data_IF_992146241212
#
_entry.id   IF_992146241212
#
_cell.length_a   1.000
_cell.length_b   1.000
_cell.length_c   1.000
_cell.angle_alpha   90.00
_cell.angle_beta   90.00
_cell.angle_gamma   90.00
#
_symmetry.space_group_name_H-M   'P 1'
#
loop_
_entity.id
_entity.type
_entity.pdbx_description
1 polymer ?
#
# COMPACT_ATOMS: atom_id res chain seq x y z
N UNK A 1 -38.83 37.90 30.70
CA UNK A 1 -38.29 37.78 31.71
C UNK A 1 -38.98 36.55 31.99
N UNK A 2 -38.47 35.21 32.86
CA UNK A 2 -38.52 34.18 33.96
C UNK A 2 -40.34 33.84 33.06
N UNK A 3 -40.42 32.55 33.03
CA UNK A 3 -41.08 31.26 33.37
C UNK A 3 -40.37 30.03 32.90
N UNK A 4 -39.89 29.59 33.76
CA UNK A 4 -40.94 28.54 34.39
C UNK A 4 -39.74 27.15 34.11
N UNK A 5 -40.37 25.90 35.27
CA UNK A 5 -39.43 25.53 36.08
C UNK A 5 -39.16 23.80 35.63
N UNK A 6 -38.62 23.56 37.23
CA UNK A 6 -38.35 21.83 37.99
C UNK A 6 -37.80 20.96 36.84
N UNK A 7 -36.35 20.55 37.39
CA UNK A 7 -35.77 19.68 37.84
C UNK A 7 -36.03 18.94 38.80
N UNK A 8 -36.40 17.74 38.68
CA UNK A 8 -37.77 16.57 39.30
C UNK A 8 -36.47 15.74 40.15
N UNK A 9 -36.85 15.47 41.54
CA UNK A 9 -36.85 14.47 42.40
C UNK A 9 -35.58 13.22 42.20
N UNK A 10 -34.78 13.12 42.84
CA UNK A 10 -33.89 11.71 43.55
C UNK A 10 -34.97 10.62 43.23
N UNK A 11 -34.60 9.37 43.25
CA UNK A 11 -34.59 8.87 44.17
C UNK A 11 -34.08 7.31 43.60
N UNK A 12 -33.41 6.07 45.00
CA UNK A 12 -32.78 5.37 45.28
C UNK A 12 -33.19 4.30 44.53
N UNK A 13 -32.31 3.22 44.25
CA UNK A 13 -32.44 1.67 44.42
C UNK A 13 -33.87 0.75 44.89
N UNK A 14 -33.90 0.18 43.40
CA UNK A 14 -33.66 -1.54 44.47
C UNK A 14 -34.50 -2.77 43.23
N UNK A 15 -33.42 -3.84 42.94
CA UNK A 15 -33.72 -4.79 42.71
C UNK A 15 -34.65 -5.33 41.70
N UNK A 16 -34.27 -5.98 40.84
CA UNK A 16 -34.90 -7.37 40.10
C UNK A 16 -33.71 -7.72 38.83
N UNK A 17 -32.95 -8.89 39.38
CA UNK A 17 -32.08 -9.81 38.47
C UNK A 17 -32.09 -9.99 37.18
N UNK A 18 -31.74 -8.97 36.22
CA UNK A 18 -31.27 -9.43 34.51
C UNK A 18 -30.61 -10.26 34.77
N UNK A 19 -30.67 -11.26 33.63
CA UNK A 19 -30.04 -12.23 32.98
C UNK A 19 -28.76 -11.84 33.14
N UNK A 20 -27.32 -13.18 33.46
CA UNK A 20 -26.28 -13.36 32.34
C UNK A 20 -25.95 -12.79 31.45
N UNK A 21 -24.93 -11.56 31.87
CA UNK A 21 -24.26 -11.32 30.81
C UNK A 21 -22.91 -12.41 30.93
N UNK A 22 -23.18 -13.49 30.09
CA UNK A 22 -21.98 -14.54 29.90
C UNK A 22 -21.33 -13.95 28.39
N UNK A 23 -20.35 -14.52 28.39
CA UNK A 23 -19.34 -13.99 27.67
C UNK A 23 -19.42 -13.13 26.55
N UNK A 24 -17.91 -12.39 26.24
CA UNK A 24 -16.98 -12.98 25.52
C UNK A 24 -16.49 -14.40 24.72
N UNK A 25 -17.04 -13.67 23.42
CA UNK A 25 -16.99 -14.34 22.42
C UNK A 25 -17.00 -13.44 21.53
N UNK A 26 -15.58 -12.40 21.69
CA UNK A 26 -15.14 -12.04 20.21
C UNK A 26 -14.83 -12.92 19.48
N UNK A 27 -15.43 -13.65 18.46
CA UNK A 27 -14.73 -14.67 17.90
C UNK A 27 -14.44 -13.88 16.84
N UNK A 28 -12.79 -13.96 17.69
CA UNK A 28 -11.64 -13.39 16.46
C UNK A 28 -11.92 -14.40 15.14
N UNK A 29 -12.32 -13.66 14.03
CA UNK A 29 -12.30 -13.87 12.65
C UNK A 29 -10.73 -13.67 12.53
N UNK A 30 -10.29 -14.90 12.94
CA UNK A 30 -8.70 -14.99 12.25
C UNK A 30 -8.80 -15.09 10.56
N UNK A 31 -9.00 -13.13 10.25
CA UNK A 31 -8.78 -12.91 9.00
C UNK A 31 -7.25 -14.08 8.85
N UNK A 32 -7.99 -15.12 8.08
CA UNK A 32 -7.04 -15.94 7.13
C UNK A 32 -5.72 -15.16 6.38
N UNK A 33 -4.73 -14.40 7.16
CA UNK A 33 -3.95 -13.71 5.91
C UNK A 33 -3.49 -14.82 4.63
N UNK A 34 -4.01 -14.53 3.23
CA UNK A 34 -4.10 -15.49 2.29
C UNK A 34 -3.01 -16.16 2.50
N UNK A 35 -2.90 -17.50 2.40
CA UNK A 35 -1.80 -18.63 2.48
C UNK A 35 -1.45 -18.57 0.91
N UNK A 36 -1.91 -18.65 0.19
CA UNK A 36 -1.69 -17.97 -1.20
C UNK A 36 -1.40 -17.24 -1.44
N UNK A 37 0.46 -16.67 -2.09
CA UNK A 37 0.32 -15.45 -2.23
C UNK A 37 -0.14 -15.32 -3.76
N UNK A 38 -0.21 -13.80 -3.85
CA UNK A 38 -0.95 -13.35 -5.24
C UNK A 38 -0.07 -13.73 -6.20
N UNK A 39 -0.59 -14.89 -7.03
CA UNK A 39 0.21 -15.18 -8.32
C UNK A 39 -0.05 -14.23 -9.65
N UNK A 40 0.87 -13.42 -9.72
CA UNK A 40 1.13 -12.91 -10.75
C UNK A 40 0.95 -13.52 -12.00
N UNK A 41 0.18 -13.82 -12.80
CA UNK A 41 0.71 -14.75 -14.23
C UNK A 41 1.95 -13.86 -15.07
N UNK A 42 2.70 -14.37 -15.26
CA UNK A 42 3.64 -14.30 -16.43
C UNK A 42 3.23 -12.84 -17.86
N UNK A 43 2.15 -13.24 -17.81
CA UNK A 43 0.96 -12.46 -18.42
C UNK A 43 0.45 -11.17 -17.78
N UNK A 44 0.70 -10.94 -16.54
CA UNK A 44 -0.40 -9.61 -16.29
C UNK A 44 0.34 -8.46 -16.84
N UNK A 45 -0.29 -7.86 -17.29
CA UNK A 45 0.10 -6.78 -17.93
C UNK A 45 1.05 -5.77 -17.34
N UNK A 46 0.66 -5.48 -15.84
CA UNK A 46 1.50 -5.12 -14.24
C UNK A 46 2.86 -5.67 -14.73
N UNK A 47 3.45 -7.16 -14.98
CA UNK A 47 4.37 -7.33 -14.64
C UNK A 47 5.32 -7.19 -16.46
N UNK A 48 4.53 -6.46 -17.05
CA UNK A 48 5.15 -5.72 -18.92
C UNK A 48 5.90 -4.44 -18.52
N UNK A 49 6.03 -3.70 -17.64
CA UNK A 49 6.67 -2.75 -17.50
C UNK A 49 8.08 -2.79 -17.92
N UNK A 50 8.31 -2.36 -18.70
CA UNK A 50 9.54 -2.02 -19.26
C UNK A 50 10.74 -0.88 -18.40
N UNK A 51 12.10 -1.49 -18.37
CA UNK A 51 12.66 0.05 -18.18
C UNK A 51 12.97 1.25 -19.03
N UNK A 52 12.65 1.33 -20.09
CA UNK A 52 12.19 2.12 -20.87
C UNK A 52 10.80 3.10 -20.51
N UNK A 53 9.53 1.91 -20.04
CA UNK A 53 8.86 3.08 -19.49
C UNK A 53 8.55 3.53 -18.44
N UNK A 54 9.65 2.69 -17.38
CA UNK A 54 9.76 3.31 -15.86
C UNK A 54 11.10 4.60 -16.10
N UNK A 55 11.70 4.63 -17.01
CA UNK A 55 12.95 5.73 -17.29
C UNK A 55 11.92 7.19 -17.90
N UNK A 56 10.65 6.90 -18.82
CA UNK A 56 10.14 7.53 -19.06
C UNK A 56 9.02 8.41 -18.55
N UNK A 57 8.21 7.76 -17.44
CA UNK A 57 7.43 8.17 -16.06
C UNK A 57 8.16 8.69 -15.56
N UNK A 58 9.59 8.60 -15.04
CA UNK A 58 10.74 9.44 -14.32
C UNK A 58 10.96 10.41 -14.63
N UNK A 59 11.32 10.75 -16.26
CA UNK A 59 11.75 12.09 -16.55
C UNK A 59 10.35 12.94 -16.78
N UNK A 60 9.39 12.52 -16.83
CA UNK A 60 8.31 13.74 -16.79
C UNK A 60 7.89 13.91 -15.72
N UNK A 61 7.83 13.17 -14.48
CA UNK A 61 7.59 12.42 -13.52
C UNK A 61 8.93 14.07 -12.50
N UNK A 62 10.01 14.44 -13.22
CA UNK A 62 10.89 15.35 -12.49
C UNK A 62 10.92 16.57 -13.19
N UNK A 63 9.94 16.70 -14.30
CA UNK A 63 10.07 17.93 -15.04
C UNK A 63 9.69 19.09 -14.37
N UNK A 64 10.09 19.97 -14.75
CA UNK A 64 9.77 21.45 -13.71
C UNK A 64 9.76 22.33 -15.10
N UNK A 65 8.16 23.64 -14.85
CA UNK A 65 7.41 23.68 -13.50
C UNK A 65 6.83 22.57 -13.76
N UNK A 66 6.65 21.90 -12.39
CA UNK A 66 5.21 20.81 -12.03
C UNK A 66 3.43 21.02 -12.80
N UNK A 67 3.64 20.05 -13.73
CA UNK A 67 1.94 20.49 -14.01
C UNK A 67 1.41 19.31 -13.78
N UNK A 68 0.28 19.09 -14.49
CA UNK A 68 -0.68 17.74 -14.16
C UNK A 68 -0.22 16.71 -14.58
N UNK A 69 1.12 16.32 -15.19
CA UNK A 69 1.31 15.47 -16.07
C UNK A 69 2.35 14.83 -15.27
N UNK A 70 3.30 15.81 -14.84
CA UNK A 70 4.17 15.47 -13.72
C UNK A 70 3.92 15.18 -12.44
N UNK A 71 2.52 15.82 -12.02
CA UNK A 71 2.26 15.04 -10.86
C UNK A 71 1.43 13.71 -10.84
N UNK A 72 1.05 13.26 -12.15
CA UNK A 72 -0.07 11.97 -12.77
C UNK A 72 1.79 10.65 -13.02
N UNK A 73 2.58 11.16 -13.34
CA UNK A 73 3.69 10.49 -13.27
C UNK A 73 4.23 10.50 -11.90
N UNK A 74 4.17 11.33 -10.98
CA UNK A 74 4.82 10.79 -9.65
C UNK A 74 3.83 9.95 -9.08
N UNK A 75 2.50 10.19 -8.75
CA UNK A 75 1.44 9.08 -8.31
C UNK A 75 1.79 7.85 -8.89
N UNK A 76 1.97 7.72 -10.74
CA UNK A 76 2.34 6.33 -10.87
C UNK A 76 3.82 5.73 -10.64
N UNK A 77 4.62 6.45 -10.88
CA UNK A 77 5.99 5.78 -9.95
C UNK A 77 6.02 5.44 -8.33
N UNK A 78 5.18 6.24 -7.58
CA UNK A 78 4.77 5.81 -5.97
C UNK A 78 3.58 4.64 -6.12
N UNK A 79 2.89 4.26 -6.69
CA UNK A 79 1.74 3.41 -7.32
C UNK A 79 2.84 1.88 -7.64
N UNK A 80 3.25 2.83 -8.47
CA UNK A 80 4.66 1.20 -8.94
C UNK A 80 5.26 0.73 -8.07
N UNK A 81 6.16 1.30 -7.25
CA UNK A 81 7.09 1.34 -6.51
C UNK A 81 6.21 0.41 -5.33
N UNK A 82 5.08 0.60 -4.97
CA UNK A 82 4.32 -0.28 -4.20
C UNK A 82 4.00 -1.49 -4.68
N UNK A 83 3.52 -1.87 -6.09
CA UNK A 83 3.58 -2.97 -6.07
C UNK A 83 4.36 -3.29 -6.37
N UNK A 84 5.40 -3.06 -7.06
CA UNK A 84 7.14 -3.81 -7.10
C UNK A 84 7.28 -4.36 -5.45
N UNK A 85 7.30 -3.49 -4.47
CA UNK A 85 7.30 -3.99 -3.02
C UNK A 85 6.47 -5.71 -3.05
N UNK A 86 5.10 -5.26 -3.23
CA UNK A 86 4.62 -6.70 -3.07
C UNK A 86 4.95 -7.77 -4.09
N UNK A 87 5.34 -7.27 -5.27
CA UNK A 87 6.11 -8.66 -5.75
C UNK A 87 7.60 -9.13 -5.34
N UNK A 88 8.20 -8.04 -5.01
CA UNK A 88 9.49 -8.43 -4.25
C UNK A 88 9.68 -9.27 -2.75
N UNK A 89 8.39 -9.25 -2.03
CA UNK A 89 7.47 -9.92 -0.88
C UNK A 89 7.52 -11.43 -1.24
N UNK A 90 6.73 -10.76 -2.04
CA UNK A 90 6.19 -12.63 -2.76
C UNK A 90 7.11 -13.40 -3.15
N UNK A 91 8.12 -12.57 -3.87
CA UNK A 91 9.79 -13.24 -4.87
C UNK A 91 10.46 -13.90 -3.73
N UNK A 92 10.73 -13.32 -2.74
CA UNK A 92 11.71 -13.47 -1.67
C UNK A 92 11.10 -13.75 -0.32
N UNK A 93 10.13 -14.55 -0.19
CA UNK A 93 9.85 -15.08 0.81
C UNK A 93 9.61 -14.00 1.99
N UNK A 94 8.82 -13.12 1.34
CA UNK A 94 8.71 -11.60 2.67
C UNK A 94 10.33 -11.31 3.20
N UNK A 95 11.16 -11.92 2.42
CA UNK A 95 12.74 -11.02 2.96
C UNK A 95 13.24 -9.73 2.67
N UNK A 96 12.05 -9.33 2.31
CA UNK A 96 12.42 -7.60 2.19
C UNK A 96 12.04 -6.63 3.53
N UNK A 97 12.45 -5.43 3.39
CA UNK A 97 12.44 -4.23 4.51
C UNK A 97 10.87 -4.10 4.12
N UNK A 98 10.04 -3.95 5.39
CA UNK A 98 8.67 -3.00 5.52
C UNK A 98 8.40 -2.10 4.47
N UNK A 99 7.55 -1.79 3.79
CA UNK A 99 7.37 -0.48 2.50
C UNK A 99 7.30 0.63 3.65
N UNK A 100 8.57 1.48 3.15
CA UNK A 100 8.52 2.50 3.71
C UNK A 100 8.77 3.65 2.99
N UNK A 101 9.10 4.82 2.98
CA UNK A 101 9.54 5.87 2.63
C UNK A 101 11.01 5.96 2.21
N UNK A 102 11.77 5.23 3.64
CA UNK A 102 13.44 5.22 2.73
C UNK A 102 13.39 3.67 1.78
N UNK A 103 12.52 2.68 2.28
CA UNK A 103 12.50 1.35 0.85
C UNK A 103 12.15 2.10 -0.44
N UNK A 104 11.39 2.78 -0.54
CA UNK A 104 10.61 3.17 -2.05
C UNK A 104 11.74 3.90 -2.46
N UNK A 105 12.33 5.23 -1.78
CA UNK A 105 13.86 6.17 -2.44
C UNK A 105 14.96 4.75 -2.30
N UNK A 106 15.33 4.25 -1.73
CA UNK A 106 16.50 3.38 -2.32
C UNK A 106 16.19 2.37 -3.02
N UNK A 107 15.06 1.72 -3.06
CA UNK A 107 14.71 0.85 -4.92
C UNK A 107 14.63 1.49 -5.70
N UNK A 108 13.42 3.21 -5.65
CA UNK A 108 13.09 3.58 -6.87
C UNK A 108 15.31 4.11 -7.35
N UNK A 109 16.20 4.51 -6.04
CA UNK A 109 17.25 5.16 -7.06
C UNK A 109 17.90 3.51 -7.44
N UNK A 110 17.89 2.60 -6.90
CA UNK A 110 18.39 1.10 -7.66
C UNK A 110 17.69 0.87 -9.10
N UNK A 111 17.02 1.09 -9.01
CA UNK A 111 16.03 0.51 -10.46
C UNK A 111 16.35 1.35 -10.84
N UNK A 112 16.41 2.62 -10.95
CA UNK A 112 16.69 4.26 -12.21
C UNK A 112 17.83 3.55 -12.36
N UNK A 113 19.27 3.51 -11.71
CA UNK A 113 20.48 3.20 -11.83
C UNK A 113 20.87 1.77 -12.76
N UNK A 114 20.24 1.08 -12.16
CA UNK A 114 20.05 -0.17 -13.24
C UNK A 114 19.30 -0.33 -14.36
N UNK A 115 18.36 0.33 -14.89
CA UNK A 115 17.38 0.57 -15.84
C UNK A 115 18.21 1.41 -16.74
N UNK A 116 18.65 2.47 -16.09
CA UNK A 116 19.43 3.35 -16.85
C UNK A 116 20.68 2.82 -17.77
N UNK A 117 21.39 1.55 -16.99
CA UNK A 117 22.69 1.21 -17.21
C UNK A 117 22.53 -0.47 -18.48
N UNK A 118 20.72 -0.59 -19.02
CA UNK A 118 20.21 -1.91 -19.85
C UNK A 118 20.76 -1.09 -20.98
N UNK A 119 21.23 -2.18 -21.91
CA UNK A 119 21.77 -2.20 -22.98
C UNK A 119 20.63 -2.10 -24.01
N UNK A 120 19.30 -2.72 -23.54
CA UNK A 120 18.03 -2.59 -24.35
C UNK A 120 17.20 -2.25 -23.26
N UNK A 121 16.76 -1.04 -23.50
CA UNK A 121 15.19 -0.57 -22.14
C UNK A 121 14.51 -1.20 -22.19
N UNK A 122 13.64 -0.62 -23.61
CA UNK A 122 12.69 -1.24 -24.03
C UNK A 122 12.64 -2.60 -23.84
N UNK A 123 13.14 -3.96 -24.10
CA UNK A 123 12.95 -5.30 -23.83
C UNK A 123 13.42 -5.68 -22.20
N UNK A 124 13.73 -4.92 -21.80
CA UNK A 124 14.06 -5.19 -20.47
C UNK A 124 13.11 -4.83 -19.27
N UNK A 125 12.66 -6.21 -18.84
CA UNK A 125 11.53 -5.85 -17.72
C UNK A 125 12.11 -5.39 -16.16
N UNK A 126 11.13 -4.41 -16.13
CA UNK A 126 11.38 -3.54 -14.86
C UNK A 126 11.62 -4.38 -13.17
N UNK A 127 10.86 -5.34 -13.48
CA UNK A 127 10.75 -6.69 -12.26
C UNK A 127 11.43 -7.62 -12.18
N UNK A 128 12.50 -7.89 -13.35
CA UNK A 128 13.73 -8.77 -13.54
C UNK A 128 14.37 -7.57 -12.68
N UNK A 129 14.75 -6.45 -13.38
CA UNK A 129 15.79 -5.61 -13.06
C UNK A 129 16.06 -5.58 -11.42
N UNK A 130 14.81 -5.40 -10.64
CA UNK A 130 14.32 -5.21 -9.20
C UNK A 130 14.49 -6.25 -8.62
N UNK A 131 14.55 -7.65 -8.94
CA UNK A 131 15.22 -8.71 -8.49
C UNK A 131 16.44 -9.05 -8.52
N UNK A 132 17.00 -8.32 -9.17
CA UNK A 132 18.69 -8.55 -9.47
C UNK A 132 19.29 -7.52 -8.03
#
# INVERSE_FOLDING_TARGET
MLAGPMAALLMLAACAPQGETEGEEEAAAAAQAPTERPKLAPDDPLTRITCADFLATAEVATTQPADDAALAAQDELANGLTWLHGYLYAKKDGGIEPLSQTWMQATAKRVFEACSAAEKPGETSLFEVAVS
#
